data_IF_616598607868
#
_entry.id   IF_616598607868
#
_cell.length_a   1.000
_cell.length_b   1.000
_cell.length_c   1.000
_cell.angle_alpha   90.00
_cell.angle_beta   90.00
_cell.angle_gamma   90.00
#
_symmetry.space_group_name_H-M   'P 1'
#
loop_
_entity.id
_entity.type
_entity.pdbx_description
1 polymer ?
#
# COMPACT_ATOMS: atom_id res chain seq x y z
N UNK A 1 -82.42 29.09 -19.35
CA UNK A 1 -83.44 29.33 -19.45
C UNK A 1 -83.79 30.54 -18.51
N UNK A 2 -84.40 31.48 -19.41
CA UNK A 2 -85.13 32.93 -18.23
C UNK A 2 -86.21 32.91 -18.26
N UNK A 3 -86.58 33.14 -16.67
CA UNK A 3 -87.45 32.98 -15.75
C UNK A 3 -88.14 34.45 -16.00
N UNK A 4 -88.82 34.41 -17.59
CA UNK A 4 -89.79 36.19 -17.24
C UNK A 4 -90.57 36.49 -15.95
N UNK A 5 -90.14 37.39 -15.93
CA UNK A 5 -91.04 38.14 -14.49
C UNK A 5 -92.26 38.90 -15.28
N UNK A 6 -93.11 37.54 -14.78
CA UNK A 6 -94.56 38.19 -14.83
C UNK A 6 -94.80 38.86 -13.87
N UNK A 7 -95.28 39.93 -14.12
CA UNK A 7 -95.99 41.39 -13.26
C UNK A 7 -97.76 41.03 -13.37
N UNK A 8 -97.91 40.43 -11.82
CA UNK A 8 -98.96 40.42 -11.87
C UNK A 8 -100.22 41.50 -12.91
N UNK A 9 -100.97 41.43 -13.76
CA UNK A 9 -101.42 42.20 -14.10
C UNK A 9 -102.83 41.97 -13.19
N UNK A 10 -102.87 43.46 -12.63
CA UNK A 10 -104.28 43.76 -10.81
C UNK A 10 -105.36 43.89 -12.12
N UNK A 11 -106.76 43.44 -12.24
CA UNK A 11 -107.60 43.81 -13.13
C UNK A 11 -108.45 44.67 -11.89
N UNK A 12 -108.63 45.73 -12.24
CA UNK A 12 -109.28 47.06 -11.24
C UNK A 12 -110.87 47.05 -11.44
N UNK A 13 -111.53 46.01 -12.58
CA UNK A 13 -112.90 46.43 -12.58
C UNK A 13 -113.40 45.14 -11.88
N UNK A 14 -112.58 44.02 -11.94
CA UNK A 14 -113.60 42.77 -11.61
C UNK A 14 -113.31 42.79 -9.89
N UNK A 15 -112.31 43.62 -9.67
CA UNK A 15 -112.06 44.12 -8.07
C UNK A 15 -113.42 44.72 -7.41
N UNK A 16 -113.76 46.12 -7.96
CA UNK A 16 -114.42 47.14 -7.68
C UNK A 16 -115.84 46.76 -8.11
N UNK A 17 -116.14 45.49 -8.40
CA UNK A 17 -117.40 44.82 -8.74
C UNK A 17 -118.21 43.99 -7.43
N UNK A 18 -116.98 43.42 -6.47
CA UNK A 18 -117.21 43.06 -5.50
C UNK A 18 -117.99 43.75 -4.45
N UNK A 19 -118.92 43.24 -3.48
CA UNK A 19 -119.36 43.49 -2.40
C UNK A 19 -119.11 44.33 -1.13
N UNK A 20 -117.49 43.95 -1.50
CA UNK A 20 -116.42 44.19 -0.29
C UNK A 20 -114.92 44.11 -0.79
N UNK A 21 -114.97 45.18 -1.72
CA UNK A 21 -113.15 45.23 -2.63
C UNK A 21 -112.09 45.66 -1.58
N UNK A 22 -111.40 44.57 -1.52
CA UNK A 22 -110.06 44.43 -0.75
C UNK A 22 -109.02 44.29 -1.56
N UNK A 23 -107.96 44.89 -1.59
CA UNK A 23 -107.44 44.60 -2.63
C UNK A 23 -105.83 44.16 -1.80
N UNK A 24 -105.49 42.72 -1.51
CA UNK A 24 -104.63 41.98 -1.41
C UNK A 24 -102.85 42.66 -1.86
N UNK A 25 -102.37 43.36 -1.58
CA UNK A 25 -101.10 43.75 -1.72
C UNK A 25 -100.57 42.83 -2.00
N UNK A 26 -100.43 41.65 -1.20
CA UNK A 26 -99.46 40.79 -0.92
C UNK A 26 -98.03 41.13 0.16
N UNK A 27 -98.52 41.83 0.74
CA UNK A 27 -97.06 42.52 1.58
C UNK A 27 -96.40 41.92 2.24
N UNK A 28 -97.16 40.66 3.12
CA UNK A 28 -96.24 39.54 3.92
C UNK A 28 -95.27 38.88 3.20
N UNK A 29 -96.27 38.79 1.78
CA UNK A 29 -95.48 37.27 1.01
C UNK A 29 -94.05 38.18 0.22
N UNK A 30 -94.06 39.33 0.03
CA UNK A 30 -93.39 40.45 -0.27
C UNK A 30 -92.31 40.73 0.89
N UNK A 31 -92.61 40.58 1.66
CA UNK A 31 -91.73 40.87 2.86
C UNK A 31 -90.97 39.73 3.23
N UNK A 32 -91.60 38.67 2.78
CA UNK A 32 -90.84 37.03 3.30
C UNK A 32 -89.92 36.75 2.03
N UNK A 33 -90.56 37.41 1.23
CA UNK A 33 -89.28 36.78 -0.15
C UNK A 33 -88.21 38.08 0.02
N UNK A 34 -88.07 38.95 0.16
CA UNK A 34 -87.31 39.83 0.45
C UNK A 34 -86.35 39.37 1.63
N UNK A 35 -87.12 38.89 2.61
CA UNK A 35 -86.43 38.67 3.69
C UNK A 35 -85.18 37.18 3.45
N UNK A 36 -86.12 36.77 2.82
CA UNK A 36 -85.65 35.37 1.92
C UNK A 36 -84.33 35.59 1.36
N UNK A 37 -84.13 36.33 -0.13
CA UNK A 37 -83.53 37.05 -0.32
C UNK A 37 -82.33 37.33 0.07
N UNK A 38 -82.56 38.21 0.97
CA UNK A 38 -81.30 39.14 1.75
C UNK A 38 -80.78 38.06 2.55
N UNK A 39 -81.26 36.92 3.11
CA UNK A 39 -80.61 36.20 3.70
C UNK A 39 -79.93 35.39 2.86
N UNK A 40 -80.38 35.09 1.57
CA UNK A 40 -79.46 33.86 0.44
C UNK A 40 -78.57 34.93 0.03
N UNK A 41 -78.69 36.34 -0.38
CA UNK A 41 -77.06 37.32 -0.46
C UNK A 41 -76.36 37.19 0.61
N UNK A 42 -76.51 37.10 2.23
CA UNK A 42 -75.90 37.46 2.85
C UNK A 42 -75.02 36.04 3.03
N UNK A 43 -75.97 34.85 3.10
CA UNK A 43 -75.34 33.48 2.95
C UNK A 43 -74.23 33.24 1.79
N UNK A 44 -74.62 33.72 0.44
CA UNK A 44 -73.69 33.71 -0.27
C UNK A 44 -72.41 34.41 -0.19
N UNK A 45 -72.43 35.82 0.48
CA UNK A 45 -71.62 36.70 0.56
C UNK A 45 -70.74 36.01 1.58
N UNK A 46 -71.15 35.59 3.03
CA UNK A 46 -70.65 34.76 3.77
C UNK A 46 -69.41 33.47 3.30
N UNK A 47 -70.46 32.30 2.48
CA UNK A 47 -69.63 31.74 1.97
C UNK A 47 -68.47 31.76 1.05
N UNK A 48 -68.78 32.92 -0.24
CA UNK A 48 -67.47 33.17 -1.22
C UNK A 48 -66.23 34.15 0.11
N UNK A 49 -66.78 34.84 1.22
CA UNK A 49 -65.87 35.50 2.21
C UNK A 49 -64.85 33.92 2.78
N UNK A 50 -65.81 33.40 3.66
CA UNK A 50 -65.12 31.92 3.80
C UNK A 50 -64.28 30.96 2.95
N UNK A 51 -64.72 31.15 1.31
CA UNK A 51 -63.93 30.46 0.58
C UNK A 51 -62.80 31.22 0.43
N UNK A 52 -62.77 32.16 0.24
CA UNK A 52 -61.59 33.13 -0.63
C UNK A 52 -60.41 33.06 0.91
N UNK A 53 -61.01 33.04 2.32
CA UNK A 53 -60.52 32.71 3.67
C UNK A 53 -59.21 31.42 3.57
N UNK A 54 -60.37 30.50 3.25
CA UNK A 54 -60.03 29.24 3.55
C UNK A 54 -58.56 28.65 2.32
N UNK A 55 -59.09 29.37 0.90
CA UNK A 55 -58.16 29.54 -0.03
C UNK A 55 -56.46 29.99 0.29
N UNK A 56 -56.48 31.35 0.70
CA UNK A 56 -55.26 31.97 0.57
C UNK A 56 -54.89 31.55 2.47
N UNK A 57 -55.35 30.83 2.95
CA UNK A 57 -54.62 30.33 4.44
C UNK A 57 -54.42 28.81 4.04
N UNK A 58 -54.71 28.05 2.78
CA UNK A 58 -54.05 26.69 2.06
C UNK A 58 -53.14 27.04 1.46
N UNK A 59 -52.95 28.21 0.73
CA UNK A 59 -51.83 28.99 -0.19
C UNK A 59 -50.29 29.18 0.79
N UNK A 60 -50.96 30.30 1.90
CA UNK A 60 -49.95 30.40 2.82
C UNK A 60 -49.40 29.41 3.86
N UNK A 61 -50.41 27.95 3.60
CA UNK A 61 -49.40 26.79 4.55
C UNK A 61 -48.34 26.25 3.73
N UNK A 62 -48.97 26.20 2.31
CA UNK A 62 -48.36 25.19 1.40
C UNK A 62 -47.02 26.19 1.16
N UNK A 63 -47.00 27.46 0.82
CA UNK A 63 -46.24 28.44 0.62
C UNK A 63 -44.91 28.28 1.68
N UNK A 64 -45.36 28.57 3.02
CA UNK A 64 -44.38 27.59 4.32
C UNK A 64 -44.12 26.07 4.24
N UNK A 65 -44.73 25.62 3.30
CA UNK A 65 -43.85 24.17 3.66
C UNK A 65 -43.12 23.96 2.77
N UNK A 66 -43.37 24.84 1.27
CA UNK A 66 -42.39 25.12 0.20
C UNK A 66 -41.18 25.58 0.65
N UNK A 67 -40.96 26.56 1.14
CA UNK A 67 -40.51 27.54 1.69
C UNK A 67 -39.11 26.19 2.83
N UNK A 68 -39.82 25.44 3.74
CA UNK A 68 -39.24 24.61 4.32
C UNK A 68 -38.35 23.79 4.02
N UNK A 69 -39.27 22.75 2.79
CA UNK A 69 -38.38 22.30 2.13
C UNK A 69 -37.48 22.44 1.41
N UNK A 70 -37.30 23.81 0.58
CA UNK A 70 -36.27 24.65 0.19
C UNK A 70 -34.96 24.52 1.03
N UNK A 71 -34.87 25.14 2.13
CA UNK A 71 -34.05 25.27 2.84
C UNK A 71 -33.59 23.96 3.43
N UNK A 72 -34.11 23.07 3.66
CA UNK A 72 -33.47 21.45 3.99
C UNK A 72 -32.76 20.65 2.43
N UNK A 73 -33.36 21.19 1.76
CA UNK A 73 -32.55 20.93 0.62
C UNK A 73 -31.38 21.38 0.06
N UNK A 74 -31.22 22.63 0.63
CA UNK A 74 -30.10 23.79 0.14
C UNK A 74 -29.10 23.34 1.16
N UNK A 75 -29.76 23.05 2.70
CA UNK A 75 -28.63 22.34 4.00
C UNK A 75 -27.77 21.54 3.29
N UNK A 76 -29.00 20.48 3.17
CA UNK A 76 -28.03 18.83 2.22
C UNK A 76 -27.15 18.86 1.39
N UNK A 77 -27.79 19.34 0.15
CA UNK A 77 -26.48 20.23 -0.97
C UNK A 77 -25.37 20.40 -0.67
N UNK A 78 -25.67 22.36 0.58
CA UNK A 78 -23.86 22.25 0.90
C UNK A 78 -23.41 21.41 1.99
N UNK A 79 -23.85 20.28 2.44
CA UNK A 79 -23.49 19.45 3.45
C UNK A 79 -22.73 18.32 2.50
N UNK A 80 -23.26 18.11 1.36
CA UNK A 80 -22.87 17.16 0.60
C UNK A 80 -21.58 17.72 -0.58
N UNK A 81 -21.63 19.21 -0.70
CA UNK A 81 -20.29 19.73 -0.98
C UNK A 81 -19.12 19.91 0.14
N UNK A 82 -19.74 19.88 1.36
CA UNK A 82 -18.72 19.54 2.04
C UNK A 82 -17.96 18.58 2.11
N UNK A 83 -19.00 17.28 2.22
CA UNK A 83 -17.97 16.01 1.97
C UNK A 83 -17.18 15.48 0.74
N UNK A 84 -17.95 15.77 -0.61
CA UNK A 84 -16.89 16.46 -1.41
C UNK A 84 -15.73 16.92 -1.53
N UNK A 85 -15.48 18.08 -1.18
CA UNK A 85 -14.58 18.69 -1.10
C UNK A 85 -13.25 17.71 0.13
N UNK A 86 -14.27 17.37 0.88
CA UNK A 86 -12.94 16.49 2.24
C UNK A 86 -12.59 15.04 1.46
N UNK A 87 -13.30 14.47 0.53
CA UNK A 87 -13.33 13.26 0.01
C UNK A 87 -12.34 13.45 -0.93
N UNK A 88 -11.96 14.62 -1.69
CA UNK A 88 -10.78 14.72 -2.73
C UNK A 88 -9.84 14.81 -1.97
N UNK A 89 -9.96 15.72 -0.94
CA UNK A 89 -8.44 16.16 -0.37
C UNK A 89 -8.03 14.72 0.41
N UNK A 90 -8.75 13.70 0.62
CA UNK A 90 -8.47 12.39 1.25
C UNK A 90 -7.87 11.68 -0.16
N UNK A 91 -8.40 11.71 -1.30
CA UNK A 91 -7.93 11.03 -2.24
C UNK A 91 -6.76 11.78 -3.18
N UNK A 92 -6.50 12.98 -2.67
CA UNK A 92 -5.01 13.74 -3.44
C UNK A 92 -4.16 13.12 -2.21
N UNK A 93 -4.18 13.11 -1.17
CA UNK A 93 -3.44 12.18 0.00
C UNK A 93 -2.74 11.07 -0.59
N UNK A 94 -4.00 10.03 -0.86
CA UNK A 94 -4.14 8.18 -0.91
C UNK A 94 -3.16 8.43 -1.95
N UNK A 95 -3.40 9.46 -2.94
CA UNK A 95 -2.56 9.23 -4.61
C UNK A 95 -1.13 9.39 -4.24
N UNK A 96 -0.36 10.84 -3.60
CA UNK A 96 0.55 11.00 -2.93
C UNK A 96 0.95 9.99 -2.56
N UNK A 97 0.45 9.13 -1.03
CA UNK A 97 1.23 8.13 -0.13
C UNK A 97 1.36 6.60 -1.38
N UNK A 98 0.22 6.87 -2.65
CA UNK A 98 0.44 5.65 -3.50
C UNK A 98 1.86 5.92 -4.03
N UNK A 99 2.15 6.97 -4.38
CA UNK A 99 3.16 7.66 -5.31
C UNK A 99 4.72 7.44 -4.60
N UNK A 100 4.70 7.36 -3.08
CA UNK A 100 5.79 7.45 -2.63
C UNK A 100 6.03 6.13 -2.04
N UNK A 101 5.35 5.34 -2.18
CA UNK A 101 5.08 3.71 -2.11
C UNK A 101 5.39 2.78 -2.93
N UNK A 102 5.08 3.34 -4.09
CA UNK A 102 5.79 2.85 -5.53
C UNK A 102 7.09 2.99 -5.54
N UNK A 103 7.02 4.05 -5.57
CA UNK A 103 8.74 4.66 -5.67
C UNK A 103 9.41 3.72 -4.97
N UNK A 104 9.44 4.26 -3.70
CA UNK A 104 10.16 3.10 -2.28
C UNK A 104 10.00 1.48 -3.02
N UNK A 105 9.22 0.96 -3.54
CA UNK A 105 9.48 -0.29 -3.69
C UNK A 105 10.00 -0.47 -5.14
N UNK A 106 9.77 0.73 -5.82
CA UNK A 106 10.96 0.28 -7.36
C UNK A 106 12.45 0.37 -6.79
N UNK A 107 12.94 1.42 -5.63
CA UNK A 107 14.53 1.34 -5.27
C UNK A 107 14.64 0.30 -4.51
N UNK A 108 14.36 -0.27 -3.86
CA UNK A 108 14.24 -1.99 -3.23
C UNK A 108 14.38 -2.72 -4.01
N UNK A 109 13.61 -2.62 -5.01
CA UNK A 109 13.57 -4.01 -6.23
C UNK A 109 15.20 -3.68 -7.13
N UNK A 110 15.60 -2.33 -7.41
CA UNK A 110 16.57 -2.11 -7.72
C UNK A 110 17.93 -2.50 -6.90
N UNK A 111 17.81 -2.43 -5.58
CA UNK A 111 18.99 -3.10 -4.10
C UNK A 111 18.93 -4.15 -4.30
N UNK A 112 17.35 -5.08 -4.11
CA UNK A 112 17.30 -6.34 -4.34
C UNK A 112 17.98 -7.32 -5.85
N UNK A 113 18.11 -6.49 -6.70
CA UNK A 113 18.42 -7.12 -8.00
C UNK A 113 19.99 -6.90 -8.04
N UNK A 114 20.36 -5.51 -7.39
CA UNK A 114 21.90 -5.23 -7.52
C UNK A 114 22.59 -6.65 -6.36
N UNK A 115 21.89 -6.47 -5.05
CA UNK A 115 22.21 -7.91 -4.32
C UNK A 115 22.91 -9.03 -4.95
N UNK A 116 21.90 -9.40 -5.64
CA UNK A 116 21.85 -10.90 -6.46
C UNK A 116 22.61 -10.79 -7.57
N UNK A 117 23.13 -10.10 -8.39
CA UNK A 117 23.98 -9.89 -9.02
C UNK A 117 25.04 -9.77 -8.41
N UNK A 118 25.43 -9.08 -7.41
CA UNK A 118 26.70 -9.57 -6.04
C UNK A 118 27.18 -10.85 -5.88
N UNK A 119 25.85 -11.45 -5.08
CA UNK A 119 26.25 -12.72 -4.96
C UNK A 119 26.24 -13.84 -5.98
N UNK A 120 25.62 -13.70 -7.29
CA UNK A 120 26.11 -14.78 -8.10
C UNK A 120 27.58 -13.97 -9.16
N UNK A 121 28.14 -13.26 -8.84
CA UNK A 121 29.46 -12.64 -8.84
C UNK A 121 30.24 -13.72 -8.16
N UNK A 122 30.31 -13.50 -6.81
CA UNK A 122 31.05 -13.97 -5.35
C UNK A 122 30.89 -15.77 -5.71
N UNK A 123 29.47 -16.39 -6.09
CA UNK A 123 29.85 -17.73 -6.37
C UNK A 123 30.01 -18.18 -7.43
N UNK A 124 30.98 -17.61 -8.31
CA UNK A 124 31.51 -17.67 -9.62
C UNK A 124 32.83 -17.34 -9.30
N UNK A 125 33.44 -16.68 -8.33
CA UNK A 125 34.94 -16.53 -7.90
C UNK A 125 35.14 -17.27 -6.62
N UNK A 126 34.01 -17.91 -5.74
CA UNK A 126 34.60 -19.22 -4.94
C UNK A 126 34.47 -20.05 -5.70
N UNK A 127 33.77 -20.65 -6.90
CA UNK A 127 33.90 -21.66 -7.19
C UNK A 127 34.97 -21.73 -8.31
N UNK A 128 35.79 -20.90 -8.74
CA UNK A 128 37.15 -20.92 -9.10
C UNK A 128 38.16 -20.94 -8.17
N UNK A 129 38.22 -20.45 -7.21
CA UNK A 129 39.18 -20.46 -5.83
C UNK A 129 39.49 -22.15 -5.54
N UNK A 130 37.69 -23.06 -5.39
CA UNK A 130 37.73 -23.86 -4.91
C UNK A 130 38.86 -25.00 -6.07
N UNK A 131 37.99 -24.53 -7.61
CA UNK A 131 38.85 -25.37 -8.77
C UNK A 131 40.63 -24.94 -8.95
N UNK A 132 40.76 -23.89 -8.16
CA UNK A 132 42.30 -23.62 -7.89
C UNK A 132 42.92 -24.05 -6.91
N UNK A 133 42.55 -24.08 -5.35
CA UNK A 133 42.46 -24.99 -4.89
C UNK A 133 42.95 -26.27 -4.28
N UNK A 134 41.79 -27.00 -5.26
CA UNK A 134 42.01 -28.55 -5.55
C UNK A 134 42.66 -28.89 -6.56
N UNK A 135 43.63 -28.16 -7.47
CA UNK A 135 44.37 -28.04 -8.54
C UNK A 135 45.54 -28.45 -7.48
N UNK A 136 46.13 -27.45 -6.92
CA UNK A 136 47.32 -26.93 -6.12
C UNK A 136 47.73 -28.23 -5.04
N UNK A 137 46.11 -28.93 -4.07
CA UNK A 137 46.58 -29.44 -3.46
C UNK A 137 46.85 -30.39 -4.34
N UNK A 138 46.03 -31.30 -5.38
CA UNK A 138 46.79 -32.51 -6.35
C UNK A 138 48.01 -32.56 -6.55
N UNK A 139 48.59 -31.20 -7.11
CA UNK A 139 49.57 -30.56 -7.00
C UNK A 139 51.14 -31.01 -6.49
N UNK A 140 50.46 -30.42 -5.02
CA UNK A 140 51.33 -31.01 -3.82
C UNK A 140 51.25 -32.37 -3.75
N UNK A 141 50.38 -32.74 -3.59
CA UNK A 141 50.28 -34.83 -3.44
C UNK A 141 51.20 -35.02 -4.63
N UNK A 142 50.90 -34.88 -5.47
CA UNK A 142 51.97 -35.38 -6.47
C UNK A 142 53.41 -35.30 -6.61
N UNK A 143 54.30 -34.22 -6.28
CA UNK A 143 54.95 -33.81 -5.55
C UNK A 143 55.67 -34.40 -4.26
N UNK A 144 54.68 -34.73 -3.23
CA UNK A 144 54.87 -35.10 -2.36
C UNK A 144 55.32 -36.79 -2.73
N UNK A 145 54.51 -37.46 -3.41
CA UNK A 145 54.32 -38.94 -3.60
C UNK A 145 56.01 -39.27 -4.28
N UNK A 146 55.99 -38.19 -4.80
CA UNK A 146 57.46 -38.34 -6.24
C UNK A 146 58.54 -38.32 -4.98
N UNK A 147 58.90 -36.84 -4.19
CA UNK A 147 59.82 -37.08 -2.88
C UNK A 147 59.87 -38.04 -2.19
N UNK A 148 58.51 -38.90 -1.60
CA UNK A 148 58.24 -40.03 -1.09
C UNK A 148 58.95 -41.61 -1.18
N UNK A 149 59.05 -41.53 -3.19
CA UNK A 149 58.75 -42.42 -3.44
C UNK A 149 60.61 -42.67 -3.73
N UNK A 150 61.82 -41.43 -3.86
CA UNK A 150 62.59 -40.93 -4.37
C UNK A 150 63.37 -41.41 -2.58
N UNK A 151 63.18 -40.79 -1.75
CA UNK A 151 63.62 -40.96 -0.95
C UNK A 151 63.42 -42.32 0.24
N UNK A 152 62.56 -43.59 -0.18
CA UNK A 152 62.08 -44.62 -0.16
C UNK A 152 63.01 -45.29 -0.57
N UNK A 153 63.84 -45.20 -1.75
CA UNK A 153 64.87 -45.63 -2.18
C UNK A 153 66.19 -45.14 -2.02
N UNK A 154 66.59 -44.01 -1.68
CA UNK A 154 67.92 -43.44 -1.27
C UNK A 154 67.95 -43.81 -0.04
N UNK A 155 66.66 -43.66 1.06
CA UNK A 155 67.47 -43.87 2.12
C UNK A 155 67.73 -44.98 2.97
N UNK A 156 67.40 -46.24 2.45
CA UNK A 156 68.56 -47.64 2.88
C UNK A 156 69.83 -47.65 1.87
N UNK A 157 69.88 -47.03 0.68
CA UNK A 157 71.49 -47.14 0.32
C UNK A 157 72.38 -45.94 0.82
N UNK A 158 71.71 -44.97 1.79
CA UNK A 158 72.22 -43.90 2.47
C UNK A 158 73.07 -44.70 3.78
N UNK A 159 71.56 -45.33 4.25
CA UNK A 159 72.03 -45.93 6.06
C UNK A 159 73.11 -46.97 5.65
N UNK A 160 73.02 -47.81 4.45
CA UNK A 160 73.75 -48.62 4.68
C UNK A 160 75.56 -48.33 4.17
N UNK A 161 75.73 -47.45 3.44
CA UNK A 161 76.79 -45.93 3.02
C UNK A 161 77.43 -46.30 4.53
N UNK A 162 76.36 -44.99 4.97
CA UNK A 162 76.75 -44.67 6.91
C UNK A 162 77.08 -45.57 7.64
N UNK A 163 76.42 -46.65 7.62
CA UNK A 163 76.36 -47.71 8.07
C UNK A 163 77.96 -48.36 8.24
N UNK A 164 78.44 -48.35 6.88
CA UNK A 164 79.47 -49.03 6.35
C UNK A 164 80.93 -48.18 6.58
N UNK A 165 80.59 -46.73 6.14
CA UNK A 165 81.54 -45.57 6.55
C UNK A 165 81.75 -45.41 7.88
N UNK A 166 80.65 -45.84 8.99
CA UNK A 166 80.79 -45.02 10.20
C UNK A 166 81.04 -43.73 10.40
N UNK A 167 80.48 -42.99 9.10
CA UNK A 167 80.61 -41.61 8.79
C UNK A 167 78.76 -41.19 8.07
N UNK A 168 78.47 -39.76 9.28
CA UNK A 168 77.16 -39.36 8.71
C UNK A 168 77.51 -37.63 8.28
N UNK A 169 76.83 -37.31 7.30
CA UNK A 169 76.92 -36.21 6.66
C UNK A 169 75.36 -35.30 6.52
N UNK A 170 75.34 -34.31 7.14
CA UNK A 170 74.44 -33.22 7.22
C UNK A 170 74.07 -32.07 6.69
N UNK A 171 73.61 -31.33 6.16
CA UNK A 171 73.37 -29.81 6.04
C UNK A 171 73.11 -29.38 7.35
N UNK A 172 73.34 -28.43 7.64
CA UNK A 172 73.01 -27.64 8.52
C UNK A 172 72.55 -26.25 8.96
N UNK A 173 72.90 -25.59 7.61
CA UNK A 173 72.98 -24.39 7.02
C UNK A 173 72.97 -24.21 5.97
N UNK A 174 73.04 -22.90 5.22
CA UNK A 174 73.03 -22.54 3.91
C UNK A 174 74.42 -22.56 3.47
N UNK A 175 74.79 -23.29 2.84
CA UNK A 175 76.29 -23.86 2.21
C UNK A 175 77.22 -24.21 3.29
N UNK A 176 76.98 -24.58 4.52
CA UNK A 176 77.53 -25.67 5.30
C UNK A 176 77.04 -26.96 5.35
N UNK A 177 78.12 -28.05 5.68
CA UNK A 177 78.12 -29.43 6.01
C UNK A 177 78.09 -29.32 7.41
N UNK A 178 77.76 -30.44 7.93
CA UNK A 178 78.13 -31.04 9.15
C UNK A 178 78.71 -32.44 8.98
N UNK A 179 79.99 -32.83 9.12
CA UNK A 179 80.71 -34.68 8.89
C UNK A 179 80.65 -34.86 10.58
N UNK A 180 79.85 -36.10 10.57
CA UNK A 180 80.11 -37.00 12.26
C UNK A 180 80.97 -38.14 11.87
N UNK A 181 81.37 -38.78 12.02
CA UNK A 181 82.33 -39.99 12.42
C UNK A 181 81.71 -40.57 14.12
N UNK A 182 81.94 -41.96 13.77
CA UNK A 182 81.93 -43.25 14.85
C UNK A 182 82.64 -43.84 14.67
N UNK A 183 83.13 -44.91 15.98
CA UNK A 183 83.88 -45.78 15.86
C UNK A 183 85.63 -45.73 15.82
N UNK A 184 86.13 -44.05 15.91
CA UNK A 184 86.87 -43.76 16.04
C UNK A 184 87.63 -44.07 17.52
N UNK A 185 86.53 -44.11 18.26
CA UNK A 185 87.30 -44.36 19.74
C UNK A 185 87.18 -45.93 20.18
N UNK A 186 88.14 -46.31 20.38
CA UNK A 186 88.04 -48.24 20.73
C UNK A 186 87.63 -48.45 21.93
N UNK A 187 87.53 -47.87 23.04
CA UNK A 187 87.12 -47.56 23.93
C UNK A 187 85.18 -47.41 24.39
N UNK A 188 84.78 -46.93 23.02
CA UNK A 188 83.83 -46.18 22.73
C UNK A 188 83.21 -45.92 21.44
N UNK A 189 82.80 -46.71 21.07
CA UNK A 189 82.19 -46.75 19.88
C UNK A 189 81.78 -46.14 19.05
N UNK A 190 80.34 -45.58 20.37
CA UNK A 190 79.35 -44.56 19.77
C UNK A 190 79.97 -43.65 20.07
N UNK A 191 81.44 -42.67 20.52
CA UNK A 191 81.79 -41.61 20.80
C UNK A 191 81.57 -40.96 19.30
N UNK A 192 80.87 -39.69 19.23
CA UNK A 192 81.04 -38.89 18.01
C UNK A 192 82.04 -37.96 17.82
N UNK A 193 82.54 -37.88 16.80
CA UNK A 193 83.62 -36.87 16.50
C UNK A 193 83.02 -36.01 15.19
N UNK A 194 82.69 -34.47 15.36
CA UNK A 194 82.34 -33.70 13.96
C UNK A 194 83.53 -32.71 13.69
N UNK A 195 83.25 -32.11 12.34
CA UNK A 195 83.53 -31.14 12.10
C UNK A 195 82.45 -31.01 10.85
N UNK A 196 82.40 -29.01 11.27
CA UNK A 196 81.41 -28.41 9.90
C UNK A 196 82.55 -28.16 9.03
N UNK A 197 81.77 -28.31 7.86
CA UNK A 197 82.33 -27.23 6.26
C UNK A 197 81.93 -26.74 5.71
N UNK A 198 82.32 -25.45 5.38
CA UNK A 198 82.11 -24.35 5.01
C UNK A 198 82.11 -24.37 2.95
N UNK A 199 80.90 -24.67 2.36
CA UNK A 199 81.08 -25.06 0.87
C UNK A 199 80.54 -23.68 0.09
N UNK A 200 80.86 -22.91 0.57
CA UNK A 200 80.23 -21.62 0.44
C UNK A 200 81.37 -20.66 -1.05
N UNK A 201 82.16 -21.30 -0.77
CA UNK A 201 83.72 -21.46 -2.21
C UNK A 201 84.32 -22.52 -2.26
N UNK A 202 84.99 -22.37 -3.52
CA UNK A 202 85.61 -23.44 -3.91
C UNK A 202 87.22 -24.10 -3.19
N UNK A 203 87.54 -23.07 -2.35
CA UNK A 203 88.20 -23.27 -1.33
C UNK A 203 87.73 -23.40 0.29
N UNK A 204 87.39 -24.81 0.51
CA UNK A 204 86.80 -25.36 1.82
C UNK A 204 87.11 -25.07 3.04
N UNK A 205 86.51 -24.33 3.91
CA UNK A 205 86.88 -23.72 5.30
C UNK A 205 86.85 -24.89 6.47
N UNK A 206 86.98 -25.32 7.51
CA UNK A 206 86.73 -25.92 8.02
C UNK A 206 86.87 -24.69 9.63
#
# INVERSE_FOLDING_TARGET
>A
MAKVLRVPKVDLQAILAQPNSHIDLRLDAYETSTRNFLNAVSNYTQRAVAEITNRKNAYAAEKKRLAEKTQQIEAETNQCKVKEIELIAVLDREQEEKKEAEASVAAFRRQLNSIKEKCASLDVEIEQHRIVAANLMRERKREQAILNAHASRTLPELTACEATLKCAIEGIDKDKILVRFTHIDPVDLDREFSFVLDVSSRSYKG
#
